data_IF_303226735014
#
_entry.id   IF_303226735014
#
_cell.length_a   1.000
_cell.length_b   1.000
_cell.length_c   1.000
_cell.angle_alpha   90.00
_cell.angle_beta   90.00
_cell.angle_gamma   90.00
#
_symmetry.space_group_name_H-M   'P 1'
#
loop_
_entity.id
_entity.type
_entity.pdbx_description
1 polymer ?
#
# COMPACT_ATOMS: atom_id res chain seq x y z
N UNK A 1 11.15 14.63 -17.05
CA UNK A 1 11.91 13.87 -16.44
C UNK A 1 12.27 12.89 -14.99
N UNK A 2 11.31 12.56 -14.27
CA UNK A 2 11.37 11.29 -13.26
C UNK A 2 10.75 10.15 -13.63
N UNK A 3 9.71 10.70 -14.92
CA UNK A 3 9.66 8.98 -15.44
C UNK A 3 10.38 8.32 -16.70
N UNK A 4 11.32 9.31 -17.09
CA UNK A 4 12.61 8.70 -17.60
C UNK A 4 13.46 8.20 -17.08
N UNK A 5 13.65 8.41 -16.18
CA UNK A 5 15.11 8.02 -14.91
C UNK A 5 14.52 6.49 -14.50
N UNK A 6 12.67 6.67 -14.02
CA UNK A 6 11.97 5.64 -13.45
C UNK A 6 12.33 4.47 -14.75
N UNK A 7 11.76 4.75 -15.84
CA UNK A 7 12.00 4.02 -17.21
C UNK A 7 13.62 3.62 -17.26
N UNK A 8 14.66 4.30 -17.07
CA UNK A 8 15.91 4.16 -17.61
C UNK A 8 16.35 2.75 -16.51
N UNK A 9 16.41 3.15 -15.34
CA UNK A 9 17.02 2.56 -14.00
C UNK A 9 15.88 1.31 -13.54
N UNK A 10 14.69 1.44 -13.61
CA UNK A 10 13.97 0.64 -13.58
C UNK A 10 13.46 -0.38 -14.23
N UNK A 11 13.18 -0.18 -15.73
CA UNK A 11 12.76 -1.00 -16.41
C UNK A 11 10.87 -0.37 -16.53
N UNK A 12 11.02 0.30 -16.07
CA UNK A 12 9.26 1.10 -15.88
C UNK A 12 9.01 1.03 -16.90
N UNK A 13 8.08 0.85 -17.66
CA UNK A 13 7.14 1.46 -18.92
C UNK A 13 5.75 2.41 -18.90
N UNK A 14 4.94 2.25 -17.78
CA UNK A 14 4.16 3.28 -17.31
C UNK A 14 4.28 3.39 -15.85
N UNK A 15 4.22 4.97 -15.49
CA UNK A 15 3.56 5.72 -14.40
C UNK A 15 2.22 6.64 -14.47
N UNK A 16 1.45 5.65 -13.24
CA UNK A 16 0.51 6.19 -12.95
C UNK A 16 0.50 7.66 -11.74
N UNK A 17 0.46 8.62 -11.90
CA UNK A 17 0.31 9.66 -11.25
C UNK A 17 -0.90 9.66 -10.40
N UNK A 18 -0.93 9.54 -9.13
CA UNK A 18 -1.74 9.87 -7.79
C UNK A 18 -1.93 11.19 -7.26
N UNK A 19 -3.10 11.70 -7.06
CA UNK A 19 -2.70 13.49 -7.01
C UNK A 19 -1.49 13.43 -5.52
N UNK A 20 -2.58 13.09 -4.82
CA UNK A 20 -2.46 13.47 -2.69
C UNK A 20 -1.66 11.73 -1.87
N UNK A 21 -1.07 11.50 -1.32
CA UNK A 21 -1.63 10.73 -0.44
C UNK A 21 -2.22 10.93 0.84
N UNK A 22 -2.12 10.42 1.77
CA UNK A 22 -3.29 10.54 3.11
C UNK A 22 -2.50 11.69 3.85
N UNK A 23 -3.63 12.04 4.29
CA UNK A 23 -3.54 13.17 5.41
C UNK A 23 -2.65 13.71 6.47
N UNK A 24 -2.54 12.73 6.97
CA UNK A 24 -1.60 11.90 8.31
C UNK A 24 -0.14 11.86 8.22
N UNK A 25 0.35 11.53 6.61
CA UNK A 25 1.78 11.46 5.94
C UNK A 25 2.01 12.85 5.66
N UNK A 26 2.88 13.13 6.96
CA UNK A 26 3.38 14.43 6.51
C UNK A 26 5.08 14.30 6.47
N UNK A 27 5.34 13.05 7.29
CA UNK A 27 6.75 12.88 7.53
C UNK A 27 7.51 12.07 5.93
N UNK A 28 6.33 11.86 5.04
CA UNK A 28 6.75 11.35 4.05
C UNK A 28 6.65 12.06 2.25
N UNK A 29 5.48 13.13 2.77
CA UNK A 29 4.88 13.69 1.73
C UNK A 29 4.23 12.82 0.95
N UNK A 30 3.43 11.97 1.05
CA UNK A 30 2.09 11.00 0.71
C UNK A 30 3.38 9.80 0.19
N UNK A 31 3.39 8.78 0.43
CA UNK A 31 4.10 7.52 0.55
C UNK A 31 2.64 7.14 -0.53
N UNK A 32 2.64 6.24 -1.43
CA UNK A 32 1.89 5.53 -2.29
C UNK A 32 1.41 4.26 -2.01
N UNK A 33 2.43 3.59 -1.14
CA UNK A 33 1.87 1.69 -0.40
C UNK A 33 1.46 1.80 0.68
N UNK A 34 0.99 2.91 0.94
CA UNK A 34 0.00 3.73 2.24
C UNK A 34 -1.65 4.08 1.40
N UNK A 35 -1.64 4.09 -0.03
CA UNK A 35 -2.72 4.63 -0.63
C UNK A 35 -3.24 2.82 -1.45
N UNK A 36 -2.31 2.40 -2.26
CA UNK A 36 -2.73 1.68 -3.84
C UNK A 36 -1.16 0.70 -2.98
N UNK A 37 -1.35 -0.66 -3.69
CA UNK A 37 -0.53 -1.49 -3.62
C UNK A 37 -1.37 -2.68 -5.29
N UNK A 38 -0.18 -3.13 -6.32
CA UNK A 38 0.04 -4.01 -6.86
C UNK A 38 -0.54 -5.57 -6.34
N UNK A 39 -0.82 -6.44 -6.98
CA UNK A 39 -1.11 -7.71 -6.27
C UNK A 39 -1.05 -8.43 -6.96
N UNK A 40 -1.63 -8.31 -8.58
CA UNK A 40 -1.34 -9.20 -9.40
C UNK A 40 -1.09 -8.39 -10.45
N UNK A 41 -0.82 -9.20 -12.23
CA UNK A 41 -0.65 -8.08 -13.51
C UNK A 41 -2.12 -7.83 -13.91
N UNK A 42 -2.45 -6.47 -13.59
CA UNK A 42 -3.55 -5.53 -13.41
C UNK A 42 -4.44 -5.62 -12.37
N UNK A 43 -3.95 -6.05 -11.22
CA UNK A 43 -5.22 -6.33 -9.62
C UNK A 43 -4.56 -5.53 -9.21
N UNK A 44 -4.94 -4.33 -8.36
CA UNK A 44 -4.39 -3.66 -6.84
C UNK A 44 -5.73 -3.24 -6.03
N UNK A 45 -5.30 -3.56 -5.09
CA UNK A 45 -5.62 -2.88 -3.70
C UNK A 45 -5.31 -2.01 -3.43
N UNK A 46 -6.37 -0.66 -3.49
CA UNK A 46 -6.55 0.91 -2.98
C UNK A 46 -7.29 0.90 -1.72
N UNK A 47 -6.88 1.66 -0.67
CA UNK A 47 -7.47 2.02 -0.01
C UNK A 47 -9.19 2.92 0.09
N UNK A 48 -10.13 2.94 0.13
CA UNK A 48 -11.43 3.78 0.12
C UNK A 48 -12.14 4.11 1.47
N UNK A 49 -12.59 5.24 1.57
CA UNK A 49 -13.67 5.29 2.91
C UNK A 49 -14.73 5.68 2.31
N UNK A 50 -15.89 5.38 3.00
CA UNK A 50 -17.43 6.17 2.29
C UNK A 50 -17.41 7.32 3.47
N UNK A 51 -17.32 7.50 4.72
CA UNK A 51 -17.56 8.12 5.08
C UNK A 51 -16.90 9.66 4.78
N UNK A 52 -17.66 10.54 4.73
CA UNK A 52 -17.95 12.10 3.79
C UNK A 52 -17.08 13.01 4.72
N UNK A 53 -17.26 12.81 6.01
CA UNK A 53 -16.59 13.78 7.43
C UNK A 53 -14.99 13.15 7.65
N UNK A 54 -14.58 11.89 6.85
CA UNK A 54 -13.37 11.72 6.78
C UNK A 54 -12.44 12.36 6.22
N UNK A 55 -11.51 13.51 6.56
CA UNK A 55 -10.63 14.12 6.00
C UNK A 55 -9.66 13.65 4.25
N UNK A 56 -9.60 11.83 4.49
CA UNK A 56 -8.89 11.29 3.60
C UNK A 56 -10.17 11.26 2.12
N UNK A 57 -11.50 11.68 2.54
CA UNK A 57 -12.44 11.37 1.66
C UNK A 57 -12.39 11.54 0.39
N UNK A 58 -12.33 12.99 -0.03
CA UNK A 58 -12.24 13.56 -1.54
C UNK A 58 -10.60 13.07 -2.19
N UNK A 59 -9.55 13.04 -1.20
CA UNK A 59 -8.12 12.72 -1.93
C UNK A 59 -7.82 10.94 -2.56
N UNK A 60 -9.09 10.30 -1.65
CA UNK A 60 -9.45 8.69 -1.85
C UNK A 60 -10.60 8.53 -2.91
N UNK A 61 -11.18 9.34 -2.86
CA UNK A 61 -11.98 9.51 -4.09
C UNK A 61 -11.67 9.80 -5.91
N UNK A 62 -10.77 10.60 -5.32
CA UNK A 62 -9.86 11.18 -7.05
C UNK A 62 -8.95 10.22 -7.31
N UNK A 63 -8.05 9.48 -6.27
CA UNK A 63 -7.38 8.56 -6.72
C UNK A 63 -7.89 6.99 -7.11
N UNK A 64 -9.00 6.72 -6.82
CA UNK A 64 -10.19 6.08 -7.13
C UNK A 64 -10.58 6.34 -8.74
N UNK A 65 -10.69 7.18 -9.03
CA UNK A 65 -11.48 7.57 -10.29
C UNK A 65 -9.96 7.81 -11.37
N UNK A 66 -8.96 8.69 -10.76
CA UNK A 66 -7.79 8.08 -11.85
C UNK A 66 -7.10 6.50 -11.41
N UNK A 67 -7.90 6.04 -10.76
CA UNK A 67 -7.32 4.40 -10.85
C UNK A 67 -8.13 3.61 -11.85
N UNK A 68 -9.28 3.93 -11.80
CA UNK A 68 -10.96 3.12 -12.67
C UNK A 68 -10.23 3.46 -14.36
N UNK A 69 -9.68 4.94 -14.86
CA UNK A 69 -9.46 5.37 -16.24
C UNK A 69 -8.57 4.99 -16.62
N UNK A 70 -7.42 4.09 -16.07
CA UNK A 70 -5.84 3.59 -16.03
C UNK A 70 -5.73 2.28 -16.47
N UNK A 71 -4.38 1.72 -16.97
CA UNK A 71 -3.96 0.56 -17.26
C UNK A 71 -3.16 0.40 -16.87
N UNK A 72 -2.60 -0.83 -16.43
CA UNK A 72 -0.92 -0.87 -16.31
C UNK A 72 -0.24 -0.48 -17.49
N UNK A 73 0.75 -1.33 -17.79
CA UNK A 73 1.92 -0.93 -19.04
C UNK A 73 1.37 -1.98 -20.53
N UNK A 74 0.96 -3.20 -19.90
CA UNK A 74 0.45 -3.89 -21.18
C UNK A 74 -0.94 -3.71 -21.53
N UNK A 75 -1.84 -2.76 -21.20
CA UNK A 75 -2.98 -1.65 -21.42
C UNK A 75 -4.03 -2.76 -20.89
N UNK A 76 -3.82 -3.64 -19.79
CA UNK A 76 -4.91 -4.30 -19.53
C UNK A 76 -5.39 -2.84 -18.30
N UNK A 77 -6.72 -3.10 -18.00
CA UNK A 77 -8.03 -2.31 -17.33
C UNK A 77 -7.11 -2.73 -15.73
N UNK A 78 -7.51 -1.69 -14.78
CA UNK A 78 -7.27 -2.10 -13.73
C UNK A 78 -8.36 -2.64 -12.88
N UNK A 79 -8.01 -4.14 -12.08
CA UNK A 79 -9.48 -4.49 -11.58
C UNK A 79 -8.68 -4.20 -10.24
N UNK A 80 -9.50 -3.32 -9.60
CA UNK A 80 -9.40 -2.72 -7.74
C UNK A 80 -10.66 -3.50 -6.95
N UNK A 81 -9.55 -3.76 -6.13
CA UNK A 81 -9.93 -4.22 -5.35
C UNK A 81 -10.08 -3.34 -3.92
N UNK A 82 -11.18 -3.18 -3.46
CA UNK A 82 -11.27 -2.02 -2.15
C UNK A 82 -10.46 -2.74 -0.71
N UNK A 83 -9.81 -1.70 -0.12
CA UNK A 83 -9.37 -2.06 1.13
C UNK A 83 -10.24 -0.81 2.20
N UNK A 84 -10.94 -1.16 2.79
CA UNK A 84 -12.19 -0.10 3.80
C UNK A 84 -10.79 0.38 4.47
N UNK A 85 -11.02 1.71 4.40
CA UNK A 85 -9.92 2.61 5.16
C UNK A 85 -10.51 2.46 6.36
N UNK A 86 -9.79 2.47 7.50
CA UNK A 86 -10.26 2.47 9.21
C UNK A 86 -10.86 4.09 9.60
N UNK A 87 -11.78 4.12 10.34
CA UNK A 87 -12.39 5.38 10.88
C UNK A 87 -11.02 6.57 11.20
N UNK A 88 -11.15 7.54 10.89
CA UNK A 88 -10.28 8.64 10.97
C UNK A 88 -10.27 8.50 12.60
N UNK A 89 -9.31 7.73 13.06
CA UNK A 89 -8.64 8.43 14.37
C UNK A 89 -7.50 9.17 14.22
N UNK A 90 -6.67 10.29 14.33
CA UNK A 90 -5.46 10.54 14.45
C UNK A 90 -4.81 10.06 15.29
N UNK A 91 -4.42 8.76 14.64
CA UNK A 91 -3.11 8.52 15.77
C UNK A 91 -1.87 9.21 15.99
N UNK A 92 -1.99 9.54 17.36
CA UNK A 92 -0.98 10.36 17.72
C UNK A 92 0.20 9.11 18.53
N UNK A 93 1.80 9.99 18.59
CA UNK A 93 2.15 9.12 18.99
C UNK A 93 3.15 10.50 19.71
N UNK A 94 3.22 10.89 21.20
CA UNK A 94 4.19 12.13 21.72
C UNK A 94 3.37 13.68 20.52
N UNK A 95 2.15 13.57 20.18
CA UNK A 95 1.64 14.53 19.75
C UNK A 95 1.79 14.84 18.46
N UNK A 96 2.36 13.95 17.57
CA UNK A 96 2.77 13.56 16.29
C UNK A 96 1.88 12.68 15.82
N UNK A 97 1.24 12.77 14.53
CA UNK A 97 0.30 11.84 13.73
C UNK A 97 0.89 10.83 12.74
N UNK A 98 0.87 9.50 13.00
CA UNK A 98 1.91 8.68 11.89
C UNK A 98 0.64 8.39 11.20
N UNK A 99 1.24 7.26 10.11
CA UNK A 99 0.24 6.48 9.49
C UNK A 99 0.73 4.87 9.53
N UNK A 100 -0.42 4.10 9.72
CA UNK A 100 -0.36 2.89 9.47
C UNK A 100 -1.50 2.17 8.34
N UNK A 101 -0.63 1.59 7.19
CA UNK A 101 -2.01 0.64 6.29
C UNK A 101 -2.04 -0.46 6.39
N UNK A 102 -3.22 -1.03 5.94
CA UNK A 102 -2.75 -2.89 5.68
C UNK A 102 -2.35 -2.73 4.16
N UNK A 103 -2.18 -1.87 3.36
CA UNK A 103 -1.60 -1.84 2.11
C UNK A 103 -0.42 -1.65 2.09
N UNK A 104 0.39 -1.21 2.78
CA UNK A 104 1.78 -1.33 3.60
C UNK A 104 2.32 -3.02 4.16
N UNK A 105 1.91 -4.07 3.07
CA UNK A 105 2.39 -5.54 3.32
C UNK A 105 3.80 -5.74 2.75
N UNK A 106 4.27 -6.85 2.88
CA UNK A 106 5.35 -7.67 2.23
C UNK A 106 4.71 -8.85 2.09
N UNK A 107 5.57 -9.00 0.48
CA UNK A 107 4.98 -10.15 -0.08
C UNK A 107 6.41 -11.26 0.04
N UNK A 108 5.73 -12.46 0.66
CA UNK A 108 7.11 -13.52 0.63
C UNK A 108 6.44 -14.68 -0.30
N UNK A 109 7.41 -15.88 -0.60
CA UNK A 109 6.58 -16.67 -1.11
C UNK A 109 5.66 -17.53 -1.00
N UNK A 110 5.93 -18.09 0.25
CA UNK A 110 4.68 -18.81 0.98
C UNK A 110 4.20 -17.84 1.98
N UNK A 111 4.26 -16.41 2.07
CA UNK A 111 3.23 -15.38 3.15
C UNK A 111 3.48 -14.36 2.55
N UNK A 112 2.37 -13.09 3.62
CA UNK A 112 2.54 -11.89 3.39
C UNK A 112 2.42 -11.44 4.76
N UNK A 113 3.29 -10.95 5.29
CA UNK A 113 3.30 -9.71 5.99
C UNK A 113 2.65 -8.62 6.26
N UNK A 114 1.75 -8.68 6.98
CA UNK A 114 0.47 -7.80 7.03
C UNK A 114 0.72 -6.71 8.38
N UNK A 115 0.74 -5.59 8.60
CA UNK A 115 1.14 -4.54 9.57
C UNK A 115 -0.18 -4.64 10.43
N UNK A 116 -0.38 -4.34 11.75
CA UNK A 116 -1.60 -4.82 12.38
C UNK A 116 -1.37 -3.04 12.91
N UNK A 117 -2.89 -2.38 12.82
CA UNK A 117 -3.23 -1.27 12.22
C UNK A 117 -4.19 -0.74 13.71
N UNK A 118 -5.22 -1.43 13.68
CA UNK A 118 -5.81 -1.43 14.76
C UNK A 118 -6.41 -2.34 15.39
N UNK A 119 -6.36 -3.76 16.78
CA UNK A 119 -6.88 -4.46 17.13
C UNK A 119 -8.29 -4.56 17.16
N UNK A 120 -9.29 -3.81 16.73
CA UNK A 120 -10.71 -3.99 16.15
C UNK A 120 -10.93 -4.35 14.93
N UNK A 121 -10.16 -3.86 13.88
CA UNK A 121 -10.48 -3.74 12.97
C UNK A 121 -9.38 -4.94 11.95
N UNK A 122 -8.21 -5.09 12.43
CA UNK A 122 -6.93 -6.28 12.40
C UNK A 122 -7.97 -7.08 11.67
N UNK A 123 -8.83 -8.26 11.87
CA UNK A 123 -9.47 -9.08 11.97
C UNK A 123 -10.57 -8.85 9.65
N UNK A 124 -10.38 -7.81 10.10
CA UNK A 124 -11.22 -7.04 9.02
C UNK A 124 -9.92 -6.96 7.25
N UNK A 125 -9.16 -6.74 8.05
CA UNK A 125 -8.16 -5.80 7.03
C UNK A 125 -7.38 -7.98 6.82
N UNK A 126 -6.87 -8.14 7.86
CA UNK A 126 -6.21 -9.22 7.36
C UNK A 126 -7.18 -10.85 6.41
N UNK A 127 -8.75 -10.27 7.07
CA UNK A 127 -9.26 -11.35 5.91
C UNK A 127 -9.25 -11.11 4.50
N UNK A 128 -9.24 -9.38 4.30
CA UNK A 128 -9.12 -9.32 2.71
C UNK A 128 -8.61 -9.52 2.17
N UNK A 129 -6.96 -9.67 3.02
CA UNK A 129 -5.31 -10.21 2.30
C UNK A 129 -5.45 -11.59 2.26
N UNK A 130 -6.05 -11.97 3.27
CA UNK A 130 -6.34 -13.77 3.14
C UNK A 130 -7.07 -13.84 1.55
N UNK A 131 -7.97 -13.51 1.56
CA UNK A 131 -8.91 -13.45 -0.09
C UNK A 131 -8.78 -13.42 -1.04
N UNK A 132 -7.14 -12.17 -1.29
CA UNK A 132 -6.55 -11.79 -2.53
C UNK A 132 -5.15 -12.65 -2.58
N UNK A 133 -4.68 -13.10 -1.61
CA UNK A 133 -3.39 -14.29 -1.34
C UNK A 133 -3.76 -15.98 -1.07
N UNK A 134 -4.48 -16.51 -1.16
CA UNK A 134 -5.29 -17.73 -0.48
C UNK A 134 -4.13 -18.42 -0.64
N UNK A 135 -3.21 -18.52 -1.09
CA UNK A 135 -1.59 -19.67 -1.73
C UNK A 135 -0.79 -19.04 -0.49
N UNK A 136 -1.28 -18.18 0.04
CA UNK A 136 -0.10 -17.79 1.19
C UNK A 136 -0.92 -17.56 2.73
N UNK A 137 0.06 -17.88 3.47
CA UNK A 137 -0.08 -17.87 4.86
C UNK A 137 -0.22 -15.91 5.22
N UNK A 138 -0.82 -15.68 5.96
CA UNK A 138 -1.15 -14.15 6.08
C UNK A 138 -0.73 -13.70 7.80
N UNK A 139 0.53 -13.22 8.05
CA UNK A 139 1.23 -13.42 9.44
C UNK A 139 1.06 -11.82 9.71
N UNK A 140 0.51 -11.55 10.68
CA UNK A 140 0.45 -10.31 11.46
C UNK A 140 2.09 -9.67 12.09
N UNK A 141 2.04 -8.87 11.79
CA UNK A 141 3.12 -7.66 12.27
C UNK A 141 3.14 -6.54 13.31
N UNK A 142 3.40 -7.00 14.23
CA UNK A 142 3.35 -5.59 15.26
C UNK A 142 4.05 -4.13 14.89
N UNK A 143 3.15 -3.13 14.22
CA UNK A 143 4.22 -2.04 13.33
C UNK A 143 4.02 -1.04 13.93
N UNK A 144 3.89 -0.82 15.12
CA UNK A 144 3.44 0.05 16.08
C UNK A 144 4.77 1.26 15.82
N UNK A 145 5.95 0.69 16.08
CA UNK A 145 7.21 1.24 16.23
C UNK A 145 7.64 2.04 14.86
N UNK A 146 6.79 0.84 13.62
CA UNK A 146 7.41 1.05 12.59
C UNK A 146 6.53 2.29 11.74
N UNK A 147 5.36 2.51 12.23
CA UNK A 147 4.56 3.29 12.13
C UNK A 147 4.73 4.43 12.06
N UNK A 148 5.58 4.47 13.89
CA UNK A 148 5.98 5.68 14.24
C UNK A 148 7.21 6.25 13.57
N UNK A 149 8.03 5.30 13.20
CA UNK A 149 9.16 5.72 12.07
C UNK A 149 8.90 6.36 10.73
N UNK A 150 7.71 6.54 10.54
CA UNK A 150 7.23 6.89 9.27
C UNK A 150 7.54 5.46 8.00
N UNK A 151 6.72 4.35 8.46
CA UNK A 151 6.78 3.19 7.76
C UNK A 151 6.19 2.06 8.14
N UNK A 152 5.88 0.88 7.34
CA UNK A 152 5.47 -0.20 7.76
C UNK A 152 6.41 -1.47 6.96
N UNK A 153 6.33 -2.53 6.94
CA UNK A 153 7.07 -3.90 6.67
C UNK A 153 7.13 -3.81 5.44
N UNK A 154 6.37 -3.01 4.41
CA UNK A 154 6.88 -3.14 3.22
C UNK A 154 7.98 -1.91 3.01
N UNK A 155 7.64 -0.51 3.71
CA UNK A 155 8.84 0.38 3.32
C UNK A 155 10.46 -0.11 4.37
N UNK A 156 10.20 -0.83 4.93
CA UNK A 156 12.08 -1.46 5.44
C UNK A 156 12.63 -2.76 4.77
N UNK A 157 11.56 -3.24 3.87
CA UNK A 157 12.10 -4.50 2.95
C UNK A 157 12.53 -4.28 1.68
N UNK A 158 13.05 -5.01 0.70
CA UNK A 158 13.54 -5.49 -0.47
C UNK A 158 13.44 -6.51 -0.96
N UNK A 159 12.44 -6.89 -2.32
CA UNK A 159 12.26 -8.28 -2.50
C UNK A 159 13.77 -8.39 -3.50
N UNK A 160 13.61 -9.90 -3.16
CA UNK A 160 15.50 -10.32 -3.74
C UNK A 160 14.28 -11.52 -4.38
N UNK A 161 14.76 -11.36 -5.85
CA UNK A 161 14.13 -12.52 -6.64
C UNK A 161 15.42 -13.63 -6.89
N UNK A 162 14.11 -14.78 -6.94
CA UNK A 162 15.07 -16.07 -6.73
C UNK A 162 15.50 -16.19 -8.22
N UNK A 163 17.24 -16.70 -7.84
CA UNK A 163 17.78 -16.44 -9.46
C UNK A 163 19.14 -17.44 -9.01
N UNK A 164 19.35 -18.38 -9.66
CA UNK A 164 20.68 -19.55 -9.76
C UNK A 164 21.76 -18.96 -9.47
N UNK A 165 22.06 -17.41 -10.13
CA UNK A 165 23.46 -17.30 -9.44
C UNK A 165 23.30 -15.72 -8.83
N UNK A 166 23.31 -15.44 -7.42
CA UNK A 166 22.72 -13.98 -7.20
C UNK A 166 23.94 -14.26 -6.29
N UNK A 167 25.37 -13.77 -5.96
CA UNK A 167 26.26 -12.95 -5.54
C UNK A 167 25.83 -12.41 -4.87
N UNK A 168 25.78 -12.27 -3.50
CA UNK A 168 25.81 -11.31 -2.41
C UNK A 168 26.61 -10.78 -1.80
N UNK A 169 27.50 -9.41 -2.81
CA UNK A 169 28.79 -9.04 -2.32
C UNK A 169 28.90 -7.85 -1.36
#
# INVERSE_FOLDING_TARGET
QIEMELHSTLGIEKVIWLKKGLVEDKDTDGHVDCVVEYIAPGKIIAQTVREKDNPNYELLQDNLKILNNETDAKGRKLEIIEMPYLPYFPKLYKGNSYVSSYTNYYILNNAVLVPEVDPKLDHLGFKIIENIFPERDVVAIPAFYQAIGGGGPGCITQQLPAGNNITIR
#
